data_IF_412159492159
#
_entry.id   IF_412159492159
#
_cell.length_a   1.000
_cell.length_b   1.000
_cell.length_c   1.000
_cell.angle_alpha   90.00
_cell.angle_beta   90.00
_cell.angle_gamma   90.00
#
_symmetry.space_group_name_H-M   'P 1'
#
loop_
_entity.id
_entity.type
_entity.pdbx_description
1 polymer ?
#
# COMPACT_ATOMS: atom_id res chain seq x y z
N UNK A 1 -26.40 -15.30 13.07
CA UNK A 1 -25.47 -14.03 13.27
C UNK A 1 -24.35 -14.66 13.51
N UNK A 2 -23.33 -14.17 13.29
CA UNK A 2 -22.17 -14.98 13.43
C UNK A 2 -21.23 -14.01 14.09
N UNK A 3 -20.86 -14.04 15.07
CA UNK A 3 -20.10 -12.72 16.27
C UNK A 3 -19.09 -13.00 15.50
N UNK A 4 -19.18 -11.38 14.84
CA UNK A 4 -17.68 -11.01 14.22
C UNK A 4 -16.90 -10.31 15.40
N UNK A 5 -15.78 -10.96 15.93
CA UNK A 5 -15.22 -9.62 17.27
C UNK A 5 -13.69 -9.25 15.90
N UNK A 6 -13.93 -7.82 16.32
CA UNK A 6 -12.42 -7.50 15.56
C UNK A 6 -11.21 -8.04 16.35
N UNK A 7 -10.17 -8.10 15.11
CA UNK A 7 -8.94 -8.98 15.44
C UNK A 7 -8.47 -7.44 16.39
N UNK A 8 -8.22 -7.40 17.44
CA UNK A 8 -7.91 -6.32 18.09
C UNK A 8 -5.96 -6.37 17.64
N UNK A 9 -5.36 -4.98 17.42
CA UNK A 9 -4.27 -4.62 17.04
C UNK A 9 -3.17 -5.39 17.71
N UNK A 10 -2.40 -6.02 17.05
CA UNK A 10 -1.39 -6.88 17.68
C UNK A 10 -0.05 -6.25 17.58
N UNK A 11 0.55 -5.80 18.82
CA UNK A 11 1.45 -5.44 18.87
C UNK A 11 3.00 -6.30 19.58
N UNK A 12 4.41 -5.72 19.41
CA UNK A 12 5.09 -6.49 20.01
C UNK A 12 4.96 -8.13 19.97
N UNK A 13 5.35 -8.89 21.56
CA UNK A 13 5.54 -10.36 21.19
C UNK A 13 4.38 -10.77 20.29
N UNK A 14 2.99 -10.52 20.82
CA UNK A 14 1.76 -10.97 20.01
C UNK A 14 1.88 -10.94 18.14
N UNK A 15 2.58 -9.94 17.55
CA UNK A 15 2.72 -9.08 16.34
C UNK A 15 3.97 -10.43 16.10
N UNK A 16 4.67 -10.66 16.98
CA UNK A 16 5.80 -11.40 16.35
C UNK A 16 5.70 -13.21 16.28
N UNK A 17 4.76 -13.60 17.17
CA UNK A 17 4.32 -14.79 17.42
C UNK A 17 3.44 -15.36 16.24
N UNK A 18 2.75 -14.23 15.39
CA UNK A 18 1.99 -14.56 14.64
C UNK A 18 2.38 -14.10 13.07
N UNK A 19 3.53 -13.65 13.33
CA UNK A 19 4.52 -13.57 11.83
C UNK A 19 5.44 -14.79 11.57
N UNK A 20 4.97 -15.67 11.43
CA UNK A 20 6.33 -16.45 11.42
C UNK A 20 7.42 -16.38 10.49
N UNK A 21 8.49 -16.78 11.30
CA UNK A 21 9.75 -16.20 10.69
C UNK A 21 9.69 -16.15 9.07
N UNK A 22 9.41 -14.59 8.62
CA UNK A 22 9.02 -14.93 7.21
C UNK A 22 10.66 -14.87 5.93
N UNK A 23 12.11 -14.06 6.92
CA UNK A 23 13.31 -14.52 6.53
C UNK A 23 14.20 -14.73 8.18
N UNK A 24 14.87 -15.64 7.39
CA UNK A 24 16.00 -15.59 8.84
C UNK A 24 16.27 -14.14 9.58
N UNK A 25 16.90 -14.21 10.48
CA UNK A 25 16.55 -12.97 11.24
C UNK A 25 17.95 -12.55 11.19
N UNK A 26 18.31 -11.50 10.67
CA UNK A 26 19.68 -10.54 9.92
C UNK A 26 20.02 -10.30 11.84
N UNK A 27 21.40 -10.78 11.89
CA UNK A 27 22.01 -10.22 12.78
C UNK A 27 22.26 -8.64 12.62
N UNK A 28 21.73 -8.03 14.41
CA UNK A 28 21.97 -6.75 14.71
C UNK A 28 23.45 -5.91 13.98
N UNK A 29 24.16 -6.95 14.03
CA UNK A 29 25.71 -6.07 13.62
C UNK A 29 25.66 -6.20 12.03
N UNK A 30 25.13 -6.74 11.15
CA UNK A 30 25.12 -6.63 9.69
C UNK A 30 24.08 -5.58 9.60
N UNK A 31 22.91 -4.97 10.50
CA UNK A 31 22.58 -4.15 10.01
C UNK A 31 22.94 -2.44 9.20
N UNK A 32 22.87 -2.66 8.02
CA UNK A 32 23.50 -1.07 7.65
C UNK A 32 22.98 0.11 8.67
N UNK A 33 23.75 1.26 9.42
CA UNK A 33 23.04 2.39 10.11
C UNK A 33 22.45 3.27 8.91
N UNK A 34 21.37 3.68 9.54
CA UNK A 34 20.31 4.44 9.09
C UNK A 34 21.30 6.34 8.91
N UNK A 35 21.38 6.14 7.44
CA UNK A 35 22.16 8.04 7.08
C UNK A 35 20.74 8.94 7.88
N UNK A 36 21.92 10.04 7.75
CA UNK A 36 20.76 11.59 8.34
C UNK A 36 19.99 11.69 7.47
N UNK A 37 19.78 11.11 6.13
CA UNK A 37 18.55 12.11 5.25
C UNK A 37 17.27 10.78 5.63
N UNK A 38 17.36 9.78 6.64
CA UNK A 38 16.06 8.63 6.72
C UNK A 38 15.48 9.17 7.96
N UNK A 39 14.82 10.21 8.33
CA UNK A 39 14.13 10.76 9.75
C UNK A 39 12.70 10.95 9.28
N UNK A 40 12.13 10.46 10.19
CA UNK A 40 10.45 10.73 10.26
C UNK A 40 10.44 12.09 11.51
N UNK A 41 9.29 12.51 10.74
CA UNK A 41 8.44 13.64 11.48
C UNK A 41 8.14 13.05 12.88
N UNK A 42 8.25 13.79 14.27
CA UNK A 42 7.42 13.06 15.22
C UNK A 42 6.03 13.15 15.03
N UNK A 43 5.34 12.26 15.16
CA UNK A 43 3.87 12.17 14.75
C UNK A 43 2.84 12.59 16.30
N UNK A 44 3.55 13.03 17.13
CA UNK A 44 2.78 13.41 18.59
C UNK A 44 2.30 14.75 18.82
N UNK A 45 0.88 15.30 17.62
CA UNK A 45 0.40 16.81 17.35
C UNK A 45 -0.80 16.18 17.77
N UNK A 46 -1.83 16.98 18.79
CA UNK A 46 -2.77 16.73 19.21
C UNK A 46 -3.94 16.31 18.00
N UNK A 47 -3.93 16.60 16.89
CA UNK A 47 -4.45 16.23 15.75
C UNK A 47 -4.65 14.62 15.29
N UNK A 48 -2.94 14.43 15.58
CA UNK A 48 -3.07 13.01 14.95
C UNK A 48 -3.35 11.81 16.63
N UNK A 49 -3.44 12.79 17.79
CA UNK A 49 -3.73 12.20 18.57
C UNK A 49 -5.51 11.88 18.76
N UNK A 50 -6.25 12.69 18.47
CA UNK A 50 -7.44 12.89 17.94
C UNK A 50 -7.79 11.60 16.43
N UNK A 51 -7.42 11.77 15.91
CA UNK A 51 -7.58 10.87 14.69
C UNK A 51 -7.22 9.38 14.84
N UNK A 52 -6.19 8.99 15.62
CA UNK A 52 -6.20 7.75 16.10
C UNK A 52 -7.38 7.40 17.31
N UNK A 53 -7.96 8.57 17.94
CA UNK A 53 -8.96 8.11 19.02
C UNK A 53 -10.73 7.96 18.23
N UNK A 54 -10.77 8.35 17.23
CA UNK A 54 -11.45 7.97 15.91
C UNK A 54 -11.28 6.58 15.06
N UNK A 55 -9.99 6.58 15.03
CA UNK A 55 -10.05 4.90 14.32
C UNK A 55 -10.47 3.88 15.56
N UNK A 56 -9.66 3.69 16.86
CA UNK A 56 -10.10 3.11 17.72
C UNK A 56 -11.99 2.69 17.99
N UNK A 57 -12.28 3.75 18.05
CA UNK A 57 -13.85 4.06 18.25
C UNK A 57 -14.44 3.73 17.16
N UNK A 58 -13.88 3.58 15.76
CA UNK A 58 -14.95 3.06 15.26
C UNK A 58 -13.97 1.60 14.45
N UNK A 59 -13.43 1.11 15.33
CA UNK A 59 -12.38 -0.20 15.31
C UNK A 59 -11.94 -0.48 14.14
N UNK A 60 -11.40 0.41 12.94
CA UNK A 60 -10.38 0.45 11.66
C UNK A 60 -9.25 0.71 11.92
N UNK A 61 -8.47 -0.13 10.82
CA UNK A 61 -7.20 0.02 11.37
C UNK A 61 -6.75 1.30 9.69
N UNK A 62 -5.73 1.15 10.17
CA UNK A 62 -4.50 1.88 9.54
C UNK A 62 -3.27 1.44 9.10
N UNK A 63 -3.22 1.66 7.32
CA UNK A 63 -1.77 0.98 6.94
C UNK A 63 -0.46 1.93 7.84
N UNK A 64 -0.60 2.85 8.01
CA UNK A 64 -0.23 4.18 8.76
C UNK A 64 0.57 3.81 10.19
N UNK A 65 -0.54 2.75 10.70
CA UNK A 65 -0.55 2.23 11.76
C UNK A 65 0.06 0.65 12.11
N UNK A 66 -0.27 -0.33 11.18
CA UNK A 66 -0.29 -1.27 11.09
C UNK A 66 1.45 -1.53 10.62
N UNK A 67 1.69 -0.90 9.56
CA UNK A 67 3.31 -0.45 9.21
C UNK A 67 4.10 0.02 9.75
N UNK A 68 3.72 0.45 10.63
CA UNK A 68 4.75 1.71 11.01
C UNK A 68 5.16 3.05 10.34
N UNK A 69 4.31 3.18 9.69
CA UNK A 69 4.58 4.57 8.71
C UNK A 69 5.12 5.62 9.17
N UNK A 70 6.96 6.33 8.47
CA UNK A 70 7.18 6.90 9.45
C UNK A 70 6.15 8.50 9.21
N UNK A 71 5.15 8.30 7.95
CA UNK A 71 5.06 9.87 7.26
C UNK A 71 3.35 9.93 8.15
N UNK A 72 2.91 8.75 9.08
CA UNK A 72 1.80 9.04 9.93
C UNK A 72 1.44 10.54 10.46
N UNK A 73 2.69 11.23 11.07
CA UNK A 73 2.31 12.38 11.35
C UNK A 73 1.99 13.61 10.17
N UNK A 74 2.56 13.51 9.42
CA UNK A 74 2.19 14.45 7.77
C UNK A 74 1.18 13.95 7.07
N UNK A 75 0.74 12.68 7.05
CA UNK A 75 -0.19 12.42 6.36
C UNK A 75 -1.26 13.01 7.26
N UNK A 76 -1.29 12.27 8.10
CA UNK A 76 -3.08 12.73 9.56
C UNK A 76 -2.64 14.21 9.61
N UNK A 77 -1.64 15.22 9.29
CA UNK A 77 -1.96 16.55 9.33
C UNK A 77 -2.37 17.17 8.14
N UNK A 78 -1.84 16.65 6.58
CA UNK A 78 -2.42 17.16 5.35
C UNK A 78 -3.76 16.48 5.42
N UNK A 79 -4.86 15.69 6.18
CA UNK A 79 -5.83 15.76 5.67
C UNK A 79 -6.02 14.01 4.65
N UNK A 80 -4.73 13.62 4.66
CA UNK A 80 -4.81 11.90 3.96
C UNK A 80 -4.57 10.97 4.71
N UNK A 81 -5.29 10.09 4.64
CA UNK A 81 -5.12 8.78 5.31
C UNK A 81 -5.23 7.64 4.29
N UNK A 82 -5.00 6.36 4.79
CA UNK A 82 -4.50 5.06 4.20
C UNK A 82 -5.32 4.15 4.88
N UNK A 83 -6.11 3.76 4.83
CA UNK A 83 -7.24 2.65 5.40
C UNK A 83 -6.89 1.56 4.70
N UNK A 84 -7.02 0.18 6.12
CA UNK A 84 -6.65 -0.99 5.13
C UNK A 84 -8.03 -1.95 5.92
N UNK A 85 -8.33 -2.13 4.46
CA UNK A 85 -9.90 -3.16 4.83
C UNK A 85 -10.02 -4.66 4.56
N UNK A 86 -10.79 -5.09 4.83
CA UNK A 86 -10.97 -7.11 5.06
C UNK A 86 -10.22 -7.49 6.46
N UNK A 87 -9.47 -6.71 7.43
CA UNK A 87 -9.44 -7.12 8.15
C UNK A 87 -7.59 -6.92 8.21
N UNK A 88 -6.73 -7.14 9.51
CA UNK A 88 -5.31 -6.99 10.01
C UNK A 88 -4.63 -8.49 9.31
N UNK A 89 -5.41 -9.58 8.76
CA UNK A 89 -4.54 -10.46 8.26
C UNK A 89 -4.86 -10.94 7.08
N UNK A 90 -3.21 -11.43 6.37
CA UNK A 90 -3.13 -11.48 4.95
C UNK A 90 -2.25 -12.95 4.74
N UNK A 91 -3.23 -13.07 3.20
CA UNK A 91 -3.12 -14.41 2.79
C UNK A 91 -1.63 -15.12 2.78
N UNK A 92 -0.64 -13.61 2.19
CA UNK A 92 0.60 -14.06 2.06
C UNK A 92 1.59 -13.19 2.70
N UNK A 93 3.01 -13.92 2.45
CA UNK A 93 3.91 -13.96 3.57
C UNK A 93 4.98 -12.93 2.79
N UNK A 94 4.71 -11.60 2.18
CA UNK A 94 5.79 -10.75 1.74
C UNK A 94 6.59 -10.67 2.50
N UNK A 95 8.31 -10.91 2.27
CA UNK A 95 9.08 -10.71 3.50
C UNK A 95 9.58 -9.20 3.82
N UNK A 96 9.23 -8.60 3.11
CA UNK A 96 9.44 -7.04 3.34
C UNK A 96 8.45 -6.39 3.95
N UNK A 97 7.32 -7.24 4.11
CA UNK A 97 5.69 -6.48 4.69
C UNK A 97 5.72 -6.78 5.89
N UNK A 98 5.20 -5.91 6.91
CA UNK A 98 4.85 -5.93 8.49
C UNK A 98 3.67 -6.39 8.63
N UNK A 99 2.91 -6.48 8.12
CA UNK A 99 1.42 -7.42 8.05
C UNK A 99 1.48 -8.72 8.68
N UNK A 100 1.04 -8.44 9.62
CA UNK A 100 0.47 -10.00 9.87
C UNK A 100 -0.24 -10.84 8.98
N UNK A 101 0.22 -12.44 9.07
CA UNK A 101 -0.80 -12.91 7.74
C UNK A 101 -1.31 -14.49 8.78
N UNK A 102 -1.77 -15.04 7.85
CA UNK A 102 -2.42 -15.95 8.55
C UNK A 102 -3.69 -16.15 8.00
N UNK A 103 -4.69 -16.99 8.53
CA UNK A 103 -6.42 -17.32 7.37
C UNK A 103 -6.94 -15.97 8.20
N UNK A 104 -7.28 -15.35 7.33
CA UNK A 104 -8.44 -14.14 7.42
C UNK A 104 -9.59 -14.84 8.20
N UNK A 105 -10.16 -13.42 8.81
CA UNK A 105 -11.71 -13.85 9.22
C UNK A 105 -12.68 -13.30 8.21
N UNK A 106 -13.93 -13.62 8.50
CA UNK A 106 -15.09 -13.41 7.57
C UNK A 106 -14.57 -12.05 7.36
N UNK A 107 -15.28 -11.24 6.17
CA UNK A 107 -15.69 -9.98 5.84
C UNK A 107 -16.83 -9.52 6.36
N UNK A 108 -16.27 -8.04 7.45
CA UNK A 108 -17.30 -7.13 8.14
C UNK A 108 -18.40 -6.65 7.22
N UNK A 109 -19.63 -6.95 7.31
CA UNK A 109 -20.48 -6.06 6.33
C UNK A 109 -20.67 -4.93 6.58
N UNK A 110 -20.39 -4.13 8.12
CA UNK A 110 -20.59 -3.04 8.16
C UNK A 110 -19.16 -2.11 8.15
N UNK A 111 -17.80 -3.26 7.58
CA UNK A 111 -16.62 -2.36 7.22
C UNK A 111 -16.72 -0.77 6.51
N UNK A 112 -17.98 -0.93 5.14
CA UNK A 112 -17.94 0.13 4.55
C UNK A 112 -18.39 1.00 4.99
N UNK A 113 -19.93 1.25 6.26
CA UNK A 113 -20.58 2.04 6.69
C UNK A 113 -19.36 2.42 7.77
N UNK A 114 -18.71 2.25 8.11
CA UNK A 114 -17.55 2.65 9.90
C UNK A 114 -16.50 3.11 9.18
N UNK A 115 -16.11 3.01 7.89
CA UNK A 115 -15.17 3.74 7.17
C UNK A 115 -15.90 4.95 6.66
N UNK A 116 -16.84 5.11 6.10
CA UNK A 116 -17.64 6.32 5.86
C UNK A 116 -17.49 7.17 6.57
N UNK A 117 -18.05 6.67 7.69
CA UNK A 117 -18.49 7.93 9.09
C UNK A 117 -16.88 8.22 9.45
N UNK A 118 -15.87 7.32 9.55
CA UNK A 118 -14.51 7.71 9.99
C UNK A 118 -13.73 8.74 9.04
N UNK A 119 -14.02 8.46 8.16
CA UNK A 119 -13.66 9.68 6.42
C UNK A 119 -14.11 11.06 6.80
N UNK A 120 -15.74 10.79 6.71
CA UNK A 120 -16.33 11.49 7.04
C UNK A 120 -15.63 12.85 8.81
N UNK A 121 -15.87 12.22 9.45
CA UNK A 121 -15.61 12.68 11.47
C UNK A 121 -13.95 13.05 11.04
N UNK A 122 -13.16 12.43 10.51
CA UNK A 122 -12.14 13.26 10.47
C UNK A 122 -11.82 14.53 9.52
N UNK A 123 -12.74 14.50 8.54
CA UNK A 123 -12.90 15.37 7.41
C UNK A 123 -12.31 15.49 6.20
N UNK A 124 -11.77 13.79 5.63
CA UNK A 124 -10.48 13.90 4.72
C UNK A 124 -11.47 14.98 3.26
N UNK A 125 -10.41 14.83 2.42
CA UNK A 125 -10.37 15.59 1.09
C UNK A 125 -10.12 14.45 0.30
N UNK A 126 -8.86 13.74 0.92
CA UNK A 126 -8.78 12.32 -0.16
C UNK A 126 -8.19 11.11 0.67
N UNK A 127 -9.10 10.25 0.25
CA UNK A 127 -8.68 9.01 0.72
C UNK A 127 -7.65 7.36 -0.34
N UNK A 128 -6.99 7.24 0.29
CA UNK A 128 -6.32 5.86 0.19
C UNK A 128 -6.85 4.43 0.66
N UNK A 129 -7.48 3.56 0.11
CA UNK A 129 -8.42 2.36 0.71
C UNK A 129 -7.17 1.77 0.07
N UNK A 130 -6.73 0.20 0.87
CA UNK A 130 -5.93 -0.95 0.56
C UNK A 130 -6.65 -2.22 1.58
N UNK A 131 -5.76 -3.42 1.40
CA UNK A 131 -6.39 -4.23 1.76
C UNK A 131 -5.42 -5.34 2.22
N UNK A 132 -5.32 -6.17 2.61
CA UNK A 132 -4.28 -7.40 3.23
C UNK A 132 -4.87 -8.38 1.65
N UNK A 133 -4.05 -9.04 1.38
CA UNK A 133 -4.64 -9.98 0.13
C UNK A 133 -5.39 -11.29 0.90
N UNK A 134 -6.45 -11.33 -0.37
CA UNK A 134 -7.64 -12.10 0.17
C UNK A 134 -7.73 -13.60 -0.77
N UNK A 135 -6.99 -14.17 -0.75
CA UNK A 135 -6.88 -15.65 -1.79
C UNK A 135 -7.90 -16.48 -1.71
N UNK A 136 -8.07 -16.43 -0.28
CA UNK A 136 -9.39 -17.00 0.06
C UNK A 136 -10.75 -16.77 -0.59
N UNK A 137 -10.99 -15.62 -0.62
CA UNK A 137 -12.19 -15.04 -1.46
C UNK A 137 -12.38 -15.33 -3.10
N UNK A 138 -13.58 -15.84 -3.47
CA UNK A 138 -13.47 -15.79 -4.83
C UNK A 138 -13.20 -15.05 -6.32
N UNK A 139 -13.58 -13.66 -5.85
CA UNK A 139 -13.12 -12.19 -6.15
C UNK A 139 -11.98 -11.57 -5.77
N UNK A 140 -11.21 -12.27 -4.82
CA UNK A 140 -10.04 -11.43 -4.23
C UNK A 140 -10.44 -10.59 -3.31
N UNK A 141 -11.56 -10.21 -3.24
CA UNK A 141 -12.07 -8.77 -2.44
C UNK A 141 -12.61 -7.83 -3.10
N UNK A 142 -12.40 -8.01 -4.41
CA UNK A 142 -13.15 -6.81 -5.13
C UNK A 142 -14.30 -6.10 -4.98
N UNK A 143 -15.55 -7.30 -4.22
CA UNK A 143 -17.19 -6.52 -4.22
C UNK A 143 -16.70 -6.29 -3.13
N UNK A 144 -15.77 -6.23 -1.87
CA UNK A 144 -15.70 -5.61 -1.11
C UNK A 144 -14.67 -4.39 -1.04
N UNK A 145 -14.18 -3.90 -1.80
CA UNK A 145 -13.80 -2.88 -2.58
C UNK A 145 -14.57 -1.68 -2.66
N UNK A 146 -15.70 -2.38 -3.80
CA UNK A 146 -16.56 -1.46 -4.48
C UNK A 146 -17.71 -1.50 -3.36
N UNK A 147 -17.59 -2.07 -2.40
CA UNK A 147 -19.18 -1.82 -1.39
C UNK A 147 -18.40 -0.48 -0.67
N UNK A 148 -17.08 -0.22 -0.15
CA UNK A 148 -16.71 0.40 0.26
C UNK A 148 -16.46 2.06 -0.97
N UNK A 149 -16.03 1.79 -2.01
CA UNK A 149 -16.09 2.69 -3.03
C UNK A 149 -17.26 3.38 -2.78
N UNK A 150 -18.21 2.76 -2.73
CA UNK A 150 -20.20 2.76 -3.47
C UNK A 150 -20.98 3.55 -2.13
N UNK A 151 -20.46 3.16 -0.90
CA UNK A 151 -20.37 3.98 0.28
C UNK A 151 -19.98 5.33 0.63
N UNK A 152 -18.88 5.62 0.33
CA UNK A 152 -17.91 6.73 0.42
C UNK A 152 -18.67 7.75 -0.47
N UNK A 153 -18.99 7.22 -1.88
CA UNK A 153 -19.17 8.63 -2.61
C UNK A 153 -21.05 8.48 -2.99
N UNK A 154 -21.58 7.89 -1.99
CA UNK A 154 -22.96 8.15 -1.49
C UNK A 154 -23.08 9.05 -0.65
N UNK A 155 -21.81 8.87 0.40
CA UNK A 155 -22.09 9.81 1.62
C UNK A 155 -21.38 10.86 1.61
N UNK A 156 -20.40 11.02 0.74
CA UNK A 156 -19.03 11.96 0.44
C UNK A 156 -18.68 12.21 -1.18
N UNK A 157 -19.85 12.60 -2.10
CA UNK A 157 -19.35 12.35 -3.40
C UNK A 157 -18.18 13.62 -4.02
N UNK A 158 -18.23 13.75 -2.89
CA UNK A 158 -16.86 14.99 -3.63
C UNK A 158 -15.55 14.68 -3.13
N UNK A 159 -15.54 13.18 -2.47
CA UNK A 159 -14.06 12.78 -2.35
C UNK A 159 -13.23 12.00 -2.99
N UNK A 160 -12.00 12.48 -3.10
CA UNK A 160 -11.32 11.81 -4.26
C UNK A 160 -11.01 10.55 -3.65
N UNK A 161 -10.99 9.08 -4.27
CA UNK A 161 -10.67 8.01 -3.96
C UNK A 161 -9.60 6.92 -4.65
N UNK A 162 -8.49 7.04 -3.88
CA UNK A 162 -7.29 6.14 -4.43
C UNK A 162 -7.63 4.31 -3.66
N UNK A 163 -7.59 3.35 -4.65
CA UNK A 163 -7.71 2.07 -3.99
C UNK A 163 -6.49 1.12 -4.66
N UNK A 164 -5.47 0.87 -3.64
CA UNK A 164 -4.25 -0.11 -3.65
C UNK A 164 -4.90 -1.16 -3.37
N UNK A 165 -4.30 -1.93 -4.58
CA UNK A 165 -5.15 -3.78 -4.82
C UNK A 165 -3.95 -4.41 -4.71
N UNK A 166 -4.61 -5.86 -4.05
CA UNK A 166 -3.32 -7.01 -4.57
C UNK A 166 -3.49 -6.91 -6.49
N UNK A 167 -2.54 -8.15 -6.23
CA UNK A 167 -2.64 -8.72 -7.85
C UNK A 167 -3.40 -9.69 -7.82
N UNK A 168 -4.79 -10.07 -7.14
CA UNK A 168 -5.88 -10.70 -7.56
C UNK A 168 -5.63 -12.38 -8.30
N UNK A 169 -4.75 -12.65 -7.76
CA UNK A 169 -4.15 -13.71 -8.38
C UNK A 169 -5.04 -14.75 -8.78
N UNK A 170 -4.62 -15.42 -10.19
CA UNK A 170 -6.21 -16.04 -10.42
C UNK A 170 -7.45 -15.45 -10.95
N UNK A 171 -7.85 -14.59 -10.30
CA UNK A 171 -9.13 -14.06 -10.32
C UNK A 171 -8.96 -12.62 -11.15
N UNK A 172 -8.05 -11.80 -11.29
CA UNK A 172 -7.91 -10.49 -12.11
C UNK A 172 -8.92 -10.00 -12.86
N UNK A 173 -9.15 -10.88 -14.12
CA UNK A 173 -10.52 -10.62 -14.96
C UNK A 173 -12.00 -10.70 -13.88
N UNK A 174 -12.41 -11.31 -13.23
CA UNK A 174 -13.72 -11.12 -12.23
C UNK A 174 -13.42 -10.40 -11.55
N UNK A 175 -12.44 -9.59 -10.98
CA UNK A 175 -11.85 -8.86 -10.19
C UNK A 175 -12.22 -7.52 -10.77
N UNK A 176 -11.37 -7.07 -12.19
CA UNK A 176 -11.45 -5.74 -12.96
C UNK A 176 -13.15 -5.87 -13.25
N UNK A 177 -13.65 -6.83 -13.23
CA UNK A 177 -15.44 -6.37 -14.09
C UNK A 177 -16.09 -6.25 -12.74
N UNK A 178 -15.84 -6.43 -11.68
CA UNK A 178 -16.47 -6.05 -10.14
C UNK A 178 -16.04 -4.23 -9.78
N UNK A 179 -14.78 -4.26 -10.15
CA UNK A 179 -14.31 -2.90 -9.92
C UNK A 179 -14.29 -1.95 -10.62
N UNK A 180 -15.08 -2.34 -12.22
CA UNK A 180 -15.45 -1.57 -13.32
C UNK A 180 -16.59 -1.08 -12.67
N UNK A 181 -17.32 -1.46 -11.95
CA UNK A 181 -18.44 -1.05 -11.77
C UNK A 181 -18.98 0.19 -10.79
N UNK A 182 -18.10 0.09 -10.04
CA UNK A 182 -17.72 1.61 -8.91
C UNK A 182 -16.36 2.29 -8.77
N UNK A 183 -16.02 2.25 -10.13
CA UNK A 183 -14.28 2.78 -9.84
C UNK A 183 -14.08 3.39 -9.00
N UNK A 184 -12.80 4.26 -8.68
CA UNK A 184 -12.21 4.46 -7.87
C UNK A 184 -11.83 5.96 -8.98
N UNK A 185 -10.89 6.92 -8.24
CA UNK A 185 -10.38 8.51 -8.79
C UNK A 185 -9.32 7.96 -9.09
N UNK A 186 -8.35 6.85 -8.28
CA UNK A 186 -6.99 6.61 -9.07
C UNK A 186 -6.99 4.79 -8.83
N UNK A 187 -6.41 4.19 -9.53
CA UNK A 187 -6.70 2.63 -9.40
C UNK A 187 -4.74 1.93 -9.09
N UNK A 188 -4.32 2.08 -8.18
CA UNK A 188 -2.93 1.74 -7.58
C UNK A 188 -2.47 0.11 -7.60
N UNK A 189 -1.86 -0.24 -8.51
CA UNK A 189 -1.02 -1.43 -7.15
C UNK A 189 0.19 -1.71 -7.62
N UNK A 190 1.07 -2.06 -6.78
CA UNK A 190 2.13 -2.02 -6.49
C UNK A 190 3.34 -3.05 -7.18
N UNK A 191 4.00 -2.53 -7.73
CA UNK A 191 5.33 -4.05 -8.34
C UNK A 191 6.19 -3.97 -7.38
N UNK A 192 6.39 -2.97 -6.35
CA UNK A 192 7.53 -3.37 -5.26
C UNK A 192 8.87 -3.33 -5.68
N UNK A 193 9.14 -3.87 -7.02
CA UNK A 193 10.86 -4.58 -6.61
C UNK A 193 10.87 -4.99 -8.14
N UNK A 194 12.13 -4.70 -8.55
CA UNK A 194 12.48 -5.66 -9.86
C UNK A 194 12.38 -6.90 -10.49
N UNK A 195 12.34 -7.77 -11.67
CA UNK A 195 12.01 -8.92 -11.81
C UNK A 195 12.64 -9.67 -11.37
N UNK A 196 13.82 -9.65 -11.24
CA UNK A 196 15.29 -10.35 -10.38
C UNK A 196 15.14 -11.07 -9.49
N UNK A 197 14.60 -10.08 -8.43
CA UNK A 197 14.11 -10.05 -7.07
C UNK A 197 12.69 -10.57 -6.67
N UNK A 198 12.02 -10.52 -7.99
CA UNK A 198 10.51 -11.00 -7.51
C UNK A 198 10.30 -12.14 -6.26
N UNK A 199 10.79 -13.28 -7.05
CA UNK A 199 10.61 -14.32 -5.85
C UNK A 199 11.36 -14.35 -4.29
N UNK A 200 12.59 -13.52 -4.20
CA UNK A 200 12.65 -13.06 -2.69
C UNK A 200 12.16 -12.00 -2.66
N UNK A 201 11.04 -10.89 -2.74
CA UNK A 201 11.06 -10.05 -2.56
C UNK A 201 9.30 -10.30 -2.09
N UNK A 202 8.57 -10.81 -3.60
CA UNK A 202 7.13 -10.72 -3.29
C UNK A 202 7.40 -12.99 -3.87
N UNK A 203 7.17 -13.48 -3.02
CA UNK A 203 7.11 -14.86 -3.45
C UNK A 203 6.17 -15.24 -3.48
N UNK A 204 5.26 -15.74 -4.48
CA UNK A 204 4.09 -16.02 -4.60
C UNK A 204 3.46 -14.73 -6.00
N UNK A 205 3.58 -13.73 -6.18
CA UNK A 205 3.38 -12.65 -7.31
C UNK A 205 4.32 -13.01 -8.57
N UNK A 206 3.61 -12.26 -9.70
CA UNK A 206 3.87 -12.51 -10.91
C UNK A 206 4.32 -11.27 -11.81
N UNK A 207 5.20 -10.64 -12.11
CA UNK A 207 5.44 -9.20 -12.76
C UNK A 207 4.84 -9.35 -13.44
N UNK A 208 4.55 -9.90 -15.04
CA UNK A 208 4.23 -9.86 -16.02
C UNK A 208 2.96 -9.66 -15.39
N UNK A 209 2.32 -10.19 -14.58
CA UNK A 209 0.77 -10.33 -14.60
C UNK A 209 0.33 -8.74 -13.30
N UNK A 210 1.31 -7.97 -12.45
CA UNK A 210 1.03 -7.08 -12.07
C UNK A 210 1.15 -6.05 -12.96
N UNK A 211 1.96 -6.49 -14.16
CA UNK A 211 1.87 -5.14 -15.26
C UNK A 211 0.38 -5.21 -16.25
N UNK A 212 0.47 -6.36 -16.57
CA UNK A 212 -1.16 -6.60 -17.42
C UNK A 212 -2.63 -6.46 -16.68
N UNK A 213 -2.44 -6.37 -14.98
CA UNK A 213 -3.33 -5.86 -14.28
C UNK A 213 -3.41 -4.36 -14.37
N UNK A 214 -2.67 -3.56 -14.36
CA UNK A 214 -2.45 -2.22 -14.46
C UNK A 214 -2.90 -1.90 -15.59
N UNK A 215 -2.55 -2.29 -17.06
CA UNK A 215 -2.78 -2.18 -18.10
C UNK A 215 -4.60 -2.35 -18.36
N UNK A 216 -4.76 -3.68 -18.04
CA UNK A 216 -6.20 -3.90 -18.28
C UNK A 216 -7.05 -3.05 -17.60
N UNK A 217 -6.85 -2.74 -16.86
CA UNK A 217 -7.63 -1.60 -15.44
C UNK A 217 -7.85 -0.33 -16.39
N UNK A 218 -6.60 0.09 -16.82
CA UNK A 218 -6.60 1.41 -17.56
C UNK A 218 -7.37 1.59 -18.51
N UNK A 219 -7.26 -0.21 -20.09
CA UNK A 219 -8.25 0.41 -20.67
C UNK A 219 -9.64 -0.07 -20.62
N UNK A 220 -9.99 -0.83 -19.47
CA UNK A 220 -11.19 -0.84 -18.99
C UNK A 220 -12.58 0.48 -18.07
N UNK A 221 -11.47 1.35 -17.65
CA UNK A 221 -11.98 2.66 -17.39
C UNK A 221 -11.07 3.66 -17.67
N UNK A 222 -10.63 4.07 -18.64
CA UNK A 222 -10.70 5.11 -19.18
C UNK A 222 -11.53 6.35 -19.00
N UNK A 223 -11.04 6.91 -18.46
CA UNK A 223 -9.46 8.35 -18.32
C UNK A 223 -9.00 8.02 -16.98
N UNK A 224 -10.05 6.98 -16.17
CA UNK A 224 -9.10 6.96 -14.38
C UNK A 224 -7.46 6.46 -14.36
N UNK A 225 -7.10 7.47 -13.68
CA UNK A 225 -5.25 7.23 -13.99
C UNK A 225 -5.16 5.69 -13.41
N UNK A 226 -3.70 5.21 -13.51
CA UNK A 226 -3.04 3.96 -12.79
C UNK A 226 -2.41 4.29 -12.43
N UNK A 227 -1.89 3.95 -11.23
CA UNK A 227 -0.46 4.24 -10.50
C UNK A 227 0.67 2.90 -9.87
N UNK A 228 1.70 2.76 -9.75
CA UNK A 228 2.49 1.79 -9.46
C UNK A 228 3.64 2.21 -8.34
N UNK A 229 4.15 1.94 -7.68
CA UNK A 229 5.37 2.01 -6.59
C UNK A 229 6.29 0.82 -6.52
N UNK A 230 7.63 1.39 -6.68
CA UNK A 230 8.89 0.73 -6.12
C UNK A 230 9.52 0.78 -4.76
N UNK A 231 9.87 -0.02 -4.16
CA UNK A 231 11.32 0.34 -2.93
C UNK A 231 12.21 -0.29 -3.53
N UNK A 232 12.82 0.92 -2.78
CA UNK A 232 14.78 0.72 -3.37
C UNK A 232 15.66 0.41 -2.18
N UNK A 233 16.64 -0.11 -2.32
CA UNK A 233 17.05 -0.73 -0.90
C UNK A 233 17.72 -1.87 -0.76
N UNK A 234 16.74 -2.65 -1.73
CA UNK A 234 16.45 -4.14 -1.45
C UNK A 234 17.78 -5.33 -2.61
N UNK A 235 18.59 -4.48 -3.13
CA UNK A 235 19.42 -4.83 -3.98
C UNK A 235 19.09 -4.49 -5.49
N UNK A 236 18.74 -3.99 -5.80
CA UNK A 236 17.94 -3.51 -7.30
C UNK A 236 19.02 -2.44 -7.84
N UNK A 237 19.75 -2.53 -8.72
CA UNK A 237 20.36 -1.17 -9.69
C UNK A 237 19.83 -0.75 -10.58
N UNK A 238 20.19 0.82 -10.48
CA UNK A 238 19.57 1.56 -11.28
C UNK A 238 18.83 1.56 -12.47
N UNK A 239 19.81 0.69 -13.57
CA UNK A 239 19.55 0.47 -14.38
C UNK A 239 17.64 -0.35 -14.67
N UNK A 240 18.30 -1.60 -13.71
CA UNK A 240 16.70 -1.90 -13.43
C UNK A 240 15.57 -1.33 -13.26
N UNK A 241 15.42 -0.36 -12.41
CA UNK A 241 14.52 0.48 -11.96
C UNK A 241 14.09 1.06 -12.85
N UNK A 242 15.01 1.82 -13.70
CA UNK A 242 14.80 2.15 -15.00
C UNK A 242 14.10 1.36 -15.73
N UNK A 243 14.44 0.12 -15.96
CA UNK A 243 13.60 -0.93 -16.72
C UNK A 243 12.53 -0.93 -16.66
N UNK A 244 12.05 -1.27 -15.13
CA UNK A 244 10.97 -1.01 -14.74
C UNK A 244 9.81 0.22 -14.81
N UNK A 245 10.44 1.27 -14.54
CA UNK A 245 9.75 2.59 -14.89
C UNK A 245 9.47 2.68 -16.68
N UNK A 246 10.60 2.04 -17.06
CA UNK A 246 10.00 2.01 -18.96
C UNK A 246 8.76 0.94 -19.12
N UNK A 247 9.27 -0.31 -18.45
CA UNK A 247 7.72 -1.13 -18.37
C UNK A 247 6.20 -0.73 -18.24
N UNK A 248 6.38 -0.09 -16.74
CA UNK A 248 5.30 0.58 -16.20
C UNK A 248 4.89 1.57 -17.04
N UNK A 249 5.82 2.57 -18.07
CA UNK A 249 5.17 3.75 -18.85
C UNK A 249 4.18 2.44 -20.39
N UNK A 250 5.28 1.71 -20.62
CA UNK A 250 4.75 1.13 -21.74
C UNK A 250 3.61 0.06 -21.58
N UNK A 251 2.79 0.15 -20.25
CA UNK A 251 1.50 -0.57 -19.84
C UNK A 251 0.49 0.57 -19.39
N UNK A 252 0.99 2.14 -20.02
CA UNK A 252 -0.14 3.00 -19.43
C UNK A 252 -0.17 3.70 -18.13
N UNK A 253 0.84 3.18 -17.22
CA UNK A 253 0.85 3.73 -16.01
C UNK A 253 1.18 5.32 -15.80
N UNK A 254 0.59 6.09 -15.62
CA UNK A 254 0.45 7.69 -15.46
C UNK A 254 1.26 7.75 -13.94
N UNK A 255 1.36 7.74 -12.73
CA UNK A 255 1.56 8.03 -11.60
C UNK A 255 2.29 7.22 -11.04
N UNK A 256 3.66 7.93 -10.50
CA UNK A 256 4.87 6.75 -10.18
C UNK A 256 5.09 6.91 -8.59
N UNK A 257 5.33 5.90 -7.71
CA UNK A 257 6.26 6.45 -6.44
C UNK A 257 7.65 5.32 -6.12
N UNK A 258 8.52 6.20 -6.06
CA UNK A 258 9.86 5.60 -6.06
C UNK A 258 10.03 5.78 -4.30
N UNK A 259 9.92 4.67 -3.23
CA UNK A 259 10.76 4.86 -1.92
C UNK A 259 11.77 4.02 -1.54
N UNK A 260 12.20 4.26 -0.24
CA UNK A 260 13.85 3.55 0.54
C UNK A 260 12.67 2.70 1.36
N UNK A 261 13.22 1.41 0.64
CA UNK A 261 12.74 0.67 1.72
C UNK A 261 13.37 0.31 3.04
N UNK A 262 12.70 0.38 4.15
CA UNK A 262 12.84 0.23 5.85
C UNK A 262 12.87 -0.97 6.24
N UNK A 263 13.48 -1.59 6.78
CA UNK A 263 13.46 -3.22 7.59
C UNK A 263 12.62 -2.72 8.74
N UNK A 264 11.60 -3.65 8.97
CA UNK A 264 10.47 -3.43 9.84
C UNK A 264 11.03 -4.60 10.81
N UNK A 265 11.43 -5.14 11.00
CA UNK A 265 12.39 -5.94 12.10
C UNK A 265 13.29 -6.74 11.21
N UNK A 266 14.14 -7.54 12.45
CA UNK A 266 15.11 -8.13 12.10
C UNK A 266 14.65 -9.78 11.44
N UNK A 267 13.38 -10.19 11.62
CA UNK A 267 12.73 -11.08 10.28
C UNK A 267 12.00 -10.29 9.34
N UNK A 268 12.62 -9.77 8.59
CA UNK A 268 12.20 -9.12 7.25
C UNK A 268 13.27 -9.09 6.40
N UNK A 269 13.28 -8.82 5.47
CA UNK A 269 14.62 -8.92 4.48
C UNK A 269 15.48 -7.51 4.75
N UNK A 270 16.67 -7.93 4.56
CA UNK A 270 17.60 -6.57 5.23
C UNK A 270 17.70 -5.55 4.30
N UNK A 271 18.25 -4.42 4.24
CA UNK A 271 18.01 -3.41 3.77
C UNK A 271 19.82 -3.33 3.25
N UNK A 272 20.10 -3.91 1.47
CA UNK A 272 21.47 -3.82 0.93
C UNK A 272 21.90 -2.33 1.04
N UNK A 273 20.74 -1.14 0.81
CA UNK A 273 21.39 -0.19 0.64
C UNK A 273 20.09 1.12 1.10
N UNK A 274 21.51 1.98 1.63
CA UNK A 274 20.63 3.13 1.34
C UNK A 274 20.78 4.12 0.45
N UNK A 275 19.57 4.64 -0.69
CA UNK A 275 19.44 4.95 -1.85
C UNK A 275 19.84 6.70 -1.38
N UNK A 276 20.37 6.99 -2.17
CA UNK A 276 21.26 8.57 -1.68
C UNK A 276 20.01 9.64 -2.53
N UNK A 277 19.62 10.73 -1.61
CA UNK A 277 18.56 11.70 -2.42
C UNK A 277 18.87 12.04 -3.71
N UNK A 278 19.64 12.21 -3.91
CA UNK A 278 20.49 12.69 -5.21
C UNK A 278 19.80 11.83 -6.55
N UNK A 279 19.95 10.40 -6.01
CA UNK A 279 19.46 8.86 -7.25
C UNK A 279 18.09 9.05 -7.25
N UNK A 280 17.04 9.58 -6.08
CA UNK A 280 15.89 9.40 -5.89
C UNK A 280 15.40 10.80 -7.04
N UNK A 281 16.54 11.77 -6.79
CA UNK A 281 15.82 13.37 -7.94
C UNK A 281 15.92 12.49 -9.28
N UNK A 282 17.41 12.11 -9.50
CA UNK A 282 17.42 11.26 -11.30
C UNK A 282 16.96 10.42 -11.72
N UNK A 283 16.20 9.75 -10.84
CA UNK A 283 14.87 8.72 -11.13
C UNK A 283 13.18 9.60 -11.11
N UNK A 284 13.28 10.35 -10.35
CA UNK A 284 12.42 11.44 -10.86
C UNK A 284 11.91 12.48 -12.11
N UNK A 285 13.27 12.63 -12.47
CA UNK A 285 13.51 13.59 -14.02
C UNK A 285 13.25 12.63 -14.79
N UNK A 286 14.09 11.07 -14.75
CA UNK A 286 14.05 10.48 -15.56
C UNK A 286 12.47 9.88 -16.34
N UNK A 287 11.53 10.13 -15.13
CA UNK A 287 10.32 9.07 -14.71
C UNK A 287 9.72 9.91 -15.65
N UNK A 288 9.75 11.59 -15.37
CA UNK A 288 9.36 12.76 -16.12
C UNK A 288 9.34 12.86 -17.56
N UNK A 289 11.02 12.58 -17.88
CA UNK A 289 11.56 12.29 -19.18
C UNK A 289 10.44 11.55 -20.07
N UNK A 290 9.82 10.46 -19.74
CA UNK A 290 9.44 9.23 -19.77
C UNK A 290 8.04 9.41 -20.00
N UNK A 291 7.52 10.33 -19.75
CA UNK A 291 6.03 10.80 -19.74
C UNK A 291 5.25 10.57 -18.55
N UNK A 292 5.57 10.25 -17.75
CA UNK A 292 4.62 10.07 -16.54
C UNK A 292 4.27 11.92 -16.47
N UNK A 293 2.70 11.51 -15.91
CA UNK A 293 2.38 12.84 -15.19
C UNK A 293 2.98 13.24 -13.55
N UNK A 294 3.14 12.47 -13.11
CA UNK A 294 3.37 12.44 -11.48
C UNK A 294 4.70 11.49 -11.31
N UNK A 295 5.14 11.84 -10.76
CA UNK A 295 6.66 11.14 -10.14
C UNK A 295 7.08 11.94 -8.83
N UNK A 296 6.14 10.59 -7.82
CA UNK A 296 7.24 11.07 -6.53
C UNK A 296 8.33 10.23 -5.92
N UNK A 297 9.67 10.74 -6.01
CA UNK A 297 10.54 10.29 -5.60
C UNK A 297 11.32 10.69 -4.38
N UNK A 298 11.62 9.83 -3.44
CA UNK A 298 12.88 10.45 -2.35
C UNK A 298 12.06 8.87 -1.11
N UNK A 299 13.71 9.12 -0.70
CA UNK A 299 13.96 8.19 0.53
C UNK A 299 12.25 7.92 1.77
N UNK A 300 11.35 9.11 1.77
CA UNK A 300 10.14 8.81 2.31
C UNK A 300 9.11 8.70 1.99
N UNK A 301 9.35 8.62 0.72
CA UNK A 301 7.78 8.53 -0.11
C UNK A 301 7.42 6.89 0.25
N UNK A 302 5.93 7.12 0.12
CA UNK A 302 5.14 5.51 0.10
C UNK A 302 4.03 6.24 -0.53
N UNK A 303 3.93 4.80 -1.28
CA UNK A 303 2.50 4.46 -2.10
C UNK A 303 1.62 5.85 -1.93
N UNK A 304 0.55 6.36 -0.76
CA UNK A 304 0.20 6.77 -0.28
C UNK A 304 1.16 8.38 0.48
N UNK A 305 1.85 8.09 -0.18
CA UNK A 305 3.01 9.64 0.52
C UNK A 305 2.13 10.58 -0.62
N UNK A 306 1.25 12.03 -0.22
CA UNK A 306 1.18 13.05 -1.06
C UNK A 306 0.42 12.37 -1.97
N UNK A 307 -0.76 11.95 -2.30
CA UNK A 307 -1.43 10.91 -2.86
C UNK A 307 -2.29 12.22 -3.59
N UNK A 308 -2.51 13.38 -2.84
CA UNK A 308 -3.31 14.46 -3.10
C UNK A 308 -3.08 15.81 -3.71
N UNK A 309 -1.60 14.61 -4.84
CA UNK A 309 -0.99 16.20 -5.71
C UNK A 309 -0.99 15.19 -6.72
#
# INVERSE_FOLDING_TARGET
MTDYRPSAQQRGIDKVSRVPVKFPATDRAQRLPKPNWIRAKFPGTPKVARLKKILRQNQLHTVCEEANCPNLGECFGNGTATFMIMGALCTRRCPFCDVAHGRPSALDPNEPIALTQTVSEMGLSYVVITSVDRDDLRDGGAGHFVACVSALRFKLPEIQIEILVPDFRGRAEVALDILGQSPPDVFNHNLETVPRLYRRVRPGADYEHSLSLLQQFGDRCTPIPTKSGLMLGLGETIEEVEAVMKDLYEHGVQILTLGQYLQPSLHHLPVERYVAPAEFEKLRVSGEKMGFTHVASGPMVRSSYHADQ
#
